data_IF_177196859195
#
_entry.id   IF_177196859195
#
_cell.length_a   1.000
_cell.length_b   1.000
_cell.length_c   1.000
_cell.angle_alpha   90.00
_cell.angle_beta   90.00
_cell.angle_gamma   90.00
#
_symmetry.space_group_name_H-M   'P 1'
#
loop_
_entity.id
_entity.type
_entity.pdbx_description
1 polymer ?
#
# COMPACT_ATOMS: atom_id res chain seq x y z
N UNK A 1 -6.88 31.67 3.20
CA UNK A 1 -7.33 30.35 4.00
C UNK A 1 -8.02 29.44 3.10
N UNK A 2 -7.36 28.79 1.94
CA UNK A 2 -8.47 27.94 1.21
C UNK A 2 -8.42 26.18 1.49
N UNK A 3 -9.85 26.01 1.67
CA UNK A 3 -10.26 24.48 1.70
C UNK A 3 -10.30 24.17 0.51
N UNK A 4 -9.43 23.24 0.53
CA UNK A 4 -8.72 22.26 -0.85
C UNK A 4 -9.82 21.07 -0.50
N UNK A 5 -10.84 20.80 -1.59
CA UNK A 5 -11.99 20.03 -1.71
C UNK A 5 -10.74 18.68 -2.45
N UNK A 6 -10.52 17.55 -1.05
CA UNK A 6 -10.34 16.20 -1.63
C UNK A 6 -11.39 15.39 -2.33
N UNK A 7 -11.09 14.93 -3.16
CA UNK A 7 -12.12 14.57 -4.32
C UNK A 7 -12.88 13.48 -3.65
N UNK A 8 -13.70 13.02 -3.59
CA UNK A 8 -14.45 11.75 -3.01
C UNK A 8 -14.06 10.57 -3.53
N UNK A 9 -13.01 9.97 -2.64
CA UNK A 9 -12.88 8.30 -2.87
C UNK A 9 -13.75 7.02 -2.66
N UNK A 10 -14.09 6.28 -3.77
CA UNK A 10 -15.06 5.14 -3.08
C UNK A 10 -14.45 4.36 -1.98
N UNK A 11 -14.91 3.83 -1.02
CA UNK A 11 -14.56 3.32 0.20
C UNK A 11 -14.36 1.79 -0.16
N UNK A 12 -13.94 1.50 0.60
CA UNK A 12 -13.55 -0.52 -0.13
C UNK A 12 -14.56 -1.19 0.89
N UNK A 13 -15.43 -0.87 1.36
CA UNK A 13 -16.66 -1.55 2.06
C UNK A 13 -17.96 -0.51 2.15
N UNK A 14 -19.27 -1.63 3.07
CA UNK A 14 -20.60 -0.81 2.72
C UNK A 14 -20.87 -0.55 4.21
N UNK A 15 -20.00 0.51 5.10
CA UNK A 15 -19.82 0.79 6.10
C UNK A 15 -19.90 1.97 6.05
N UNK A 16 -20.15 2.93 6.97
CA UNK A 16 -20.51 4.02 6.63
C UNK A 16 -18.56 4.83 7.05
N UNK A 17 -17.87 5.13 5.32
CA UNK A 17 -17.10 5.17 5.01
C UNK A 17 -16.20 6.75 5.89
N UNK A 18 -17.13 7.15 5.99
CA UNK A 18 -16.49 8.76 6.85
C UNK A 18 -16.23 9.08 8.79
N UNK A 19 -16.61 7.20 9.21
CA UNK A 19 -16.76 7.35 10.75
C UNK A 19 -15.17 7.69 11.04
N UNK A 20 -14.80 8.32 11.72
CA UNK A 20 -13.23 9.05 12.38
C UNK A 20 -13.08 7.59 13.19
N UNK A 21 -11.63 6.90 13.12
CA UNK A 21 -11.18 6.12 13.99
C UNK A 21 -9.90 6.84 14.61
N UNK A 22 -9.78 6.64 15.59
CA UNK A 22 -8.70 6.65 16.59
C UNK A 22 -7.07 6.01 16.99
N UNK A 23 -6.51 6.54 16.36
CA UNK A 23 -5.39 5.66 15.72
C UNK A 23 -3.82 5.99 16.96
N UNK A 24 -2.81 5.59 17.04
CA UNK A 24 -1.74 5.45 17.84
C UNK A 24 -1.12 7.01 17.23
N UNK A 25 -1.02 7.17 15.74
CA UNK A 25 -1.15 8.32 15.10
C UNK A 25 -1.69 9.67 14.51
N UNK A 26 -2.82 9.24 15.50
CA UNK A 26 -3.92 10.85 15.21
C UNK A 26 -5.24 9.68 14.86
N UNK A 27 -6.21 10.72 14.03
CA UNK A 27 -7.99 10.19 13.80
C UNK A 27 -7.47 10.60 12.29
N UNK A 28 -8.24 9.82 11.70
CA UNK A 28 -8.49 9.51 10.52
C UNK A 28 -9.38 8.69 9.75
N UNK A 29 -10.48 8.97 8.77
CA UNK A 29 -11.53 7.99 8.36
C UNK A 29 -11.09 6.43 8.07
N UNK A 30 -12.41 5.88 8.32
CA UNK A 30 -12.47 4.25 8.34
C UNK A 30 -12.14 3.95 6.85
N UNK A 31 -12.98 4.56 6.16
CA UNK A 31 -12.57 4.39 4.65
C UNK A 31 -10.75 4.64 4.41
N UNK A 32 -10.31 5.70 4.93
CA UNK A 32 -8.65 6.09 4.61
C UNK A 32 -7.56 4.74 5.37
N UNK A 33 -8.31 4.54 6.53
CA UNK A 33 -7.37 3.55 7.50
C UNK A 33 -7.59 1.77 6.68
N UNK A 34 -9.06 1.58 6.02
CA UNK A 34 -9.20 0.52 5.55
C UNK A 34 -8.04 0.31 4.51
N UNK A 35 -7.81 1.91 3.40
CA UNK A 35 -7.18 1.47 2.87
C UNK A 35 -5.19 1.05 3.08
N UNK A 36 -5.09 1.49 3.92
CA UNK A 36 -3.55 1.52 4.78
C UNK A 36 -3.11 0.30 5.14
N UNK A 37 -4.47 -0.28 5.87
CA UNK A 37 -4.53 -1.61 6.42
C UNK A 37 -4.30 -2.70 5.32
N UNK A 38 -5.34 -2.51 4.11
CA UNK A 38 -5.35 -3.53 3.20
C UNK A 38 -3.75 -3.15 2.39
N UNK A 39 -2.82 -2.08 1.86
CA UNK A 39 -1.43 -2.13 1.48
C UNK A 39 -0.48 -2.76 2.48
N UNK A 40 -0.86 -2.67 3.90
CA UNK A 40 -0.27 -3.13 4.72
C UNK A 40 0.09 -4.51 5.18
N UNK A 41 -0.99 -5.11 5.23
CA UNK A 41 -1.56 -6.60 4.88
C UNK A 41 -1.44 -7.24 3.34
N UNK A 42 -1.17 -6.57 2.47
CA UNK A 42 -0.50 -6.98 1.30
C UNK A 42 0.97 -6.98 1.24
N UNK A 43 1.52 -6.14 1.43
CA UNK A 43 3.11 -6.20 1.91
C UNK A 43 3.63 -7.50 2.48
N UNK A 44 2.75 -7.63 3.87
CA UNK A 44 2.94 -8.47 4.68
C UNK A 44 2.50 -10.02 4.36
N UNK A 45 1.58 -10.05 3.58
CA UNK A 45 1.54 -11.55 2.80
C UNK A 45 2.51 -11.37 1.71
N UNK A 46 3.40 -10.80 1.05
CA UNK A 46 4.12 -11.06 0.08
C UNK A 46 5.29 -11.49 0.37
N UNK A 47 5.69 -10.57 2.04
CA UNK A 47 7.01 -10.75 3.01
C UNK A 47 7.03 -12.19 3.84
N UNK A 48 5.55 -12.71 4.35
CA UNK A 48 5.31 -14.03 4.65
C UNK A 48 5.87 -14.88 3.49
N UNK A 49 5.00 -14.80 2.24
CA UNK A 49 5.24 -16.02 1.49
C UNK A 49 6.66 -15.82 0.68
N UNK A 50 7.38 -15.05 0.41
CA UNK A 50 8.27 -15.48 0.37
C UNK A 50 9.72 -15.77 1.78
N UNK A 51 9.38 -15.63 2.91
CA UNK A 51 10.11 -15.99 3.95
C UNK A 51 9.93 -17.38 4.25
N UNK A 52 8.79 -17.91 4.02
CA UNK A 52 8.28 -19.24 3.65
C UNK A 52 8.85 -20.19 2.48
N UNK A 53 9.51 -19.57 1.25
CA UNK A 53 9.28 -19.65 0.73
C UNK A 53 8.04 -20.23 -0.53
N UNK A 54 7.00 -19.71 -0.18
CA UNK A 54 5.72 -20.05 -1.42
C UNK A 54 5.57 -19.13 -2.30
N UNK A 55 4.66 -19.69 -2.92
CA UNK A 55 4.43 -18.12 -4.19
C UNK A 55 4.13 -16.69 -3.72
N UNK A 56 5.11 -15.99 -4.02
CA UNK A 56 4.66 -14.55 -3.56
C UNK A 56 3.77 -14.17 -4.79
N UNK A 57 2.86 -14.54 -5.67
CA UNK A 57 1.95 -13.80 -6.46
C UNK A 57 0.74 -13.51 -5.81
N UNK A 58 0.51 -11.86 -5.63
CA UNK A 58 -0.88 -11.33 -5.05
C UNK A 58 -1.85 -11.80 -6.58
N UNK A 59 -2.76 -11.38 -5.72
CA UNK A 59 -3.81 -11.02 -6.94
C UNK A 59 -3.65 -9.76 -7.69
N UNK A 60 -3.69 -10.41 -8.98
CA UNK A 60 -3.46 -8.66 -9.88
C UNK A 60 -5.07 -7.73 -9.76
N UNK A 61 -5.96 -8.20 -9.33
CA UNK A 61 -7.08 -7.48 -8.91
C UNK A 61 -7.30 -6.14 -7.34
N UNK A 62 -6.36 -7.06 -6.56
CA UNK A 62 -6.32 -5.91 -5.23
C UNK A 62 -4.81 -5.76 -5.55
N UNK A 63 -3.80 -6.21 -6.63
CA UNK A 63 -2.52 -4.70 -6.98
C UNK A 63 -3.04 -3.86 -7.63
N UNK A 64 -3.66 -3.96 -8.82
CA UNK A 64 -4.57 -2.80 -9.98
C UNK A 64 -5.02 -2.08 -8.53
N UNK A 65 -5.56 -2.08 -7.55
CA UNK A 65 -6.86 -1.37 -6.96
C UNK A 65 -5.88 -0.57 -5.92
N UNK A 66 -4.87 -1.12 -5.35
CA UNK A 66 -3.58 -0.53 -4.53
C UNK A 66 -3.02 -0.07 -5.49
N UNK A 67 -2.42 -0.39 -6.77
CA UNK A 67 -1.69 1.12 -7.27
C UNK A 67 -2.02 2.63 -7.59
N UNK A 68 -2.78 3.19 -7.56
CA UNK A 68 -3.66 4.36 -7.42
C UNK A 68 -3.15 5.02 -6.25
N UNK A 69 -3.31 4.08 -5.04
CA UNK A 69 -3.31 4.37 -3.51
C UNK A 69 -1.78 4.54 -3.02
N UNK A 70 -0.99 3.31 -3.59
CA UNK A 70 -0.21 3.40 -2.95
C UNK A 70 1.17 4.56 -3.63
N UNK A 71 1.21 4.58 -5.03
CA UNK A 71 1.60 5.56 -5.94
C UNK A 71 1.67 7.27 -5.37
N UNK A 72 0.54 7.30 -5.03
CA UNK A 72 0.18 8.58 -4.69
C UNK A 72 0.88 8.57 -2.97
N UNK A 73 0.04 7.95 -2.04
CA UNK A 73 0.29 8.28 -0.73
C UNK A 73 2.10 7.78 -0.21
N UNK A 74 2.19 6.83 -0.97
CA UNK A 74 3.77 6.24 -0.13
C UNK A 74 5.17 7.15 -0.41
N UNK A 75 5.20 7.93 -1.25
CA UNK A 75 6.38 9.20 -1.28
C UNK A 75 6.67 9.84 -0.36
N UNK A 76 5.13 10.10 0.48
CA UNK A 76 4.92 10.88 1.59
C UNK A 76 5.09 10.59 3.02
N UNK A 77 5.24 9.32 2.91
CA UNK A 77 5.63 8.21 3.93
C UNK A 77 6.93 7.83 4.17
N UNK A 78 7.74 7.80 3.05
CA UNK A 78 9.81 7.69 3.07
C UNK A 78 9.60 8.60 4.01
N UNK A 79 9.74 9.91 3.67
CA UNK A 79 10.40 10.70 4.36
C UNK A 79 9.80 10.60 6.08
N UNK A 80 9.15 10.19 6.42
CA UNK A 80 8.68 9.78 7.97
C UNK A 80 9.47 8.56 8.24
N UNK A 81 9.76 7.79 7.52
CA UNK A 81 10.54 6.31 7.81
C UNK A 81 9.74 5.56 7.78
N UNK A 82 8.18 5.46 8.02
CA UNK A 82 7.16 4.86 7.67
C UNK A 82 7.29 3.27 6.88
N UNK A 83 7.69 3.27 5.77
CA UNK A 83 8.18 2.78 4.53
C UNK A 83 9.37 2.97 4.33
N UNK A 84 10.27 2.19 3.71
CA UNK A 84 11.43 1.83 3.14
C UNK A 84 11.62 3.04 2.05
N UNK A 85 12.54 3.35 1.48
CA UNK A 85 13.16 3.72 0.05
C UNK A 85 12.98 2.83 -0.84
N UNK A 86 12.21 3.52 -2.32
CA UNK A 86 11.98 2.19 -3.24
C UNK A 86 13.14 1.88 -3.63
N UNK A 87 13.00 0.66 -4.20
CA UNK A 87 13.79 -0.10 -4.77
C UNK A 87 13.90 0.21 -6.14
N UNK A 88 14.82 0.54 -6.57
CA UNK A 88 14.41 0.26 -8.67
C UNK A 88 14.26 -0.82 -9.55
N UNK A 89 13.38 -0.84 -10.15
CA UNK A 89 12.88 -2.36 -10.79
C UNK A 89 12.78 -1.78 -12.16
N UNK A 90 13.12 -2.38 -13.12
CA UNK A 90 12.46 -2.24 -14.65
C UNK A 90 11.35 -3.27 -15.34
N UNK A 91 10.68 -3.63 -14.39
CA UNK A 91 9.61 -4.63 -14.40
C UNK A 91 8.70 -3.77 -14.91
N UNK A 92 7.54 -4.26 -15.67
CA UNK A 92 6.53 -3.56 -16.45
C UNK A 92 5.68 -4.80 -15.70
N UNK A 93 5.92 -5.73 -14.50
CA UNK A 93 4.48 -6.43 -13.81
C UNK A 93 3.98 -5.61 -12.67
N UNK A 94 2.98 -5.18 -12.55
CA UNK A 94 2.39 -4.05 -11.35
C UNK A 94 2.60 -4.58 -10.09
N UNK A 95 2.81 -5.87 -9.64
CA UNK A 95 2.59 -6.41 -8.42
C UNK A 95 4.23 -5.66 -8.31
N UNK A 96 5.77 -6.18 -8.70
CA UNK A 96 7.11 -5.82 -9.00
C UNK A 96 7.12 -4.31 -8.81
N UNK A 97 6.54 -3.61 -9.33
CA UNK A 97 6.52 -1.77 -9.26
C UNK A 97 5.89 -1.90 -7.88
N UNK A 98 4.82 -2.35 -7.36
CA UNK A 98 4.43 -2.26 -5.97
C UNK A 98 4.91 -2.55 -4.89
N UNK A 99 6.01 -3.54 -5.06
CA UNK A 99 6.69 -4.78 -3.88
C UNK A 99 7.97 -3.26 -3.91
N UNK A 100 8.20 -2.69 -4.73
CA UNK A 100 9.63 -2.02 -5.42
C UNK A 100 9.41 -0.59 -4.71
N UNK A 101 8.12 0.22 -4.85
CA UNK A 101 7.40 1.26 -4.28
C UNK A 101 7.84 1.00 -2.93
N UNK A 102 7.16 -0.13 -2.22
CA UNK A 102 7.34 -0.40 -0.93
C UNK A 102 8.92 -0.89 -0.05
N UNK A 103 9.54 -0.68 -1.04
CA UNK A 103 11.20 -0.81 -0.40
C UNK A 103 11.48 -2.28 -0.66
N UNK A 104 10.88 -2.99 -1.44
CA UNK A 104 11.23 -3.97 -1.01
C UNK A 104 12.09 -4.88 -2.94
N UNK A 105 12.44 -5.66 -2.37
CA UNK A 105 13.29 -6.26 -4.10
C UNK A 105 12.24 -7.23 -4.30
N UNK A 106 11.57 -7.32 -5.77
CA UNK A 106 11.07 -7.61 -6.07
C UNK A 106 11.50 -9.85 -6.57
N UNK A 107 12.33 -8.72 -7.28
CA UNK A 107 13.73 -9.97 -7.96
C UNK A 107 14.05 -11.04 -6.43
N UNK A 108 13.92 -12.82 -7.17
CA UNK A 108 14.46 -13.50 -6.19
C UNK A 108 16.52 -12.82 -6.25
N UNK A 109 17.52 -13.21 -5.67
CA UNK A 109 18.27 -13.47 -5.78
C UNK A 109 18.58 -14.88 -5.89
N UNK A 110 19.13 -15.47 -7.16
CA UNK A 110 19.98 -16.61 -7.05
C UNK A 110 20.84 -16.69 -6.31
N UNK A 111 20.80 -17.52 -5.30
CA UNK A 111 21.81 -18.25 -4.90
C UNK A 111 22.43 -18.88 -5.43
#
# INVERSE_FOLDING_TARGET
>A
MGRRERGVRRGLGRGPDHVTVHLSFGDTSADEYAWQLLLDTIAHTWDLARGAGLEERLSREIVAALWPYASENVPHWQSSGIVAPPVHTHSDDLQDRLIALLGRDPHVHEQ
#
